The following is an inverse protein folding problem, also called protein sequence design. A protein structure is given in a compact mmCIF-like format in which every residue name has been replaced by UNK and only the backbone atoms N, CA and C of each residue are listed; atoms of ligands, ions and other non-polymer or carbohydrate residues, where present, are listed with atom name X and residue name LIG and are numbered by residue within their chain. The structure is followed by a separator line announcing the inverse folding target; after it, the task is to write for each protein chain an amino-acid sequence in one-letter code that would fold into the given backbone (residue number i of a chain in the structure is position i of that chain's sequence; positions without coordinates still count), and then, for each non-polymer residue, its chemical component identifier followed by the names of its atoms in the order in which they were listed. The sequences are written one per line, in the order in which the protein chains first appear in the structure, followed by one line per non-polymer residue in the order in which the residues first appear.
data_IF_136964864192
#
_entry.id   IF_136964864192
#
_cell.length_a   1.000
_cell.length_b   1.000
_cell.length_c   1.000
_cell.angle_alpha   90.00
_cell.angle_beta   90.00
_cell.angle_gamma   90.00
#
_symmetry.space_group_name_H-M   'P 1'
#
loop_
_entity.id
_entity.type
_entity.pdbx_description
1 polymer ?
#
# COMPACT_ATOMS: atom_id res chain seq x y z
N UNK A 1 -8.18 10.91 -19.11
CA UNK A 1 -8.02 9.35 -19.44
C UNK A 1 -9.11 8.87 -20.06
N UNK A 2 -9.52 8.12 -20.62
CA UNK A 2 -10.83 7.02 -21.06
C UNK A 2 -10.37 5.81 -20.07
N UNK A 3 -10.07 5.66 -19.02
CA UNK A 3 -9.37 4.39 -18.21
C UNK A 3 -9.21 3.49 -18.88
N UNK A 4 -8.69 3.57 -20.51
CA UNK A 4 -8.32 2.30 -21.39
C UNK A 4 -7.09 1.74 -20.79
N UNK A 5 -6.39 0.97 -20.98
CA UNK A 5 -5.31 0.07 -20.99
C UNK A 5 -5.16 -0.99 -22.05
N UNK A 6 -3.83 -0.70 -22.55
CA UNK A 6 -3.39 -1.78 -23.65
C UNK A 6 -3.58 -3.37 -22.87
N UNK A 7 -3.83 -4.04 -23.70
CA UNK A 7 -3.86 -5.72 -23.31
C UNK A 7 -2.91 -6.21 -22.70
N UNK A 8 -1.78 -5.72 -22.68
CA UNK A 8 -0.32 -6.30 -22.38
C UNK A 8 -0.01 -5.57 -21.03
N UNK A 9 -1.20 -5.09 -20.52
CA UNK A 9 -1.08 -4.20 -19.26
C UNK A 9 -1.65 -5.39 -18.06
N UNK A 10 -0.15 -5.28 -17.22
CA UNK A 10 -0.36 -5.76 -16.04
C UNK A 10 -0.70 -5.48 -14.66
N UNK A 11 -1.86 -6.25 -14.61
CA UNK A 11 -3.01 -5.69 -13.77
C UNK A 11 -2.33 -5.66 -12.03
N UNK A 12 -2.24 -4.82 -11.04
CA UNK A 12 -1.78 -5.01 -10.17
C UNK A 12 -2.92 -4.65 -8.76
N UNK A 13 -2.33 -5.06 -7.29
CA UNK A 13 -3.30 -5.10 -6.30
C UNK A 13 -2.39 -4.03 -5.35
N UNK A 14 -3.65 -3.30 -4.70
CA UNK A 14 -3.90 -2.48 -4.10
C UNK A 14 -4.78 -2.56 -3.08
N UNK A 15 -4.14 -2.68 -1.63
CA UNK A 15 -5.39 -3.10 -0.29
C UNK A 15 -4.50 -3.26 0.83
N UNK A 16 -4.80 -3.50 2.04
CA UNK A 16 -4.50 -3.90 3.27
C UNK A 16 -4.16 -5.27 3.08
N UNK A 17 -4.88 -6.04 2.50
CA UNK A 17 -4.58 -7.58 2.48
C UNK A 17 -5.25 -8.53 0.93
N UNK A 18 -4.32 -8.23 -0.05
CA UNK A 18 -4.84 -9.02 -1.54
C UNK A 18 -5.11 -10.60 -1.43
N UNK A 19 -5.04 -11.23 -0.87
CA UNK A 19 -5.21 -12.66 -0.17
C UNK A 19 -6.77 -12.80 0.34
N UNK A 20 -7.20 -12.13 1.52
CA UNK A 20 -8.07 -12.14 2.26
C UNK A 20 -9.30 -11.61 1.08
N UNK A 21 -8.62 -10.43 0.74
CA UNK A 21 -9.77 -9.61 -0.34
C UNK A 21 -10.17 -10.53 -1.48
N UNK A 22 -9.52 -11.14 -2.19
CA UNK A 22 -10.04 -12.54 -2.97
C UNK A 22 -9.01 -12.13 -4.04
N UNK A 23 -8.46 -10.71 -4.09
CA UNK A 23 -7.57 -10.55 -5.65
C UNK A 23 -6.92 -10.98 -6.09
N UNK A 24 -5.86 -12.40 -5.11
CA UNK A 24 -5.10 -13.18 -5.72
C UNK A 24 -5.81 -14.66 -6.63
N UNK A 25 -6.76 -14.84 -5.96
CA UNK A 25 -8.14 -15.51 -6.20
C UNK A 25 -8.25 -15.36 -7.62
N UNK A 26 -8.93 -13.94 -7.88
CA UNK A 26 -9.62 -13.64 -9.44
C UNK A 26 -8.56 -13.80 -10.59
N UNK A 27 -6.97 -13.39 -9.63
CA UNK A 27 -5.97 -12.42 -10.88
C UNK A 27 -5.43 -13.80 -11.69
N UNK A 28 -5.20 -15.05 -10.71
CA UNK A 28 -4.93 -16.55 -10.71
C UNK A 28 -5.90 -17.18 -12.03
N UNK A 29 -7.36 -16.89 -11.86
CA UNK A 29 -8.63 -17.11 -12.86
C UNK A 29 -8.24 -16.71 -14.23
N UNK A 30 -7.89 -15.27 -13.95
CA UNK A 30 -8.29 -14.14 -15.32
C UNK A 30 -7.01 -13.33 -15.83
N UNK A 31 -6.04 -13.79 -15.20
CA UNK A 31 -4.51 -13.63 -15.90
C UNK A 31 -3.44 -14.84 -15.49
N UNK A 32 -3.67 -15.59 -15.55
CA UNK A 32 -2.96 -16.85 -14.86
C UNK A 32 -1.75 -17.06 -15.62
N UNK A 33 -1.08 -16.15 -17.00
CA UNK A 33 0.35 -15.95 -16.89
C UNK A 33 1.06 -14.90 -16.92
N UNK A 34 0.51 -14.24 -16.03
CA UNK A 34 0.92 -12.72 -15.42
C UNK A 34 1.36 -12.32 -14.15
N UNK A 35 2.65 -11.94 -13.95
CA UNK A 35 2.87 -12.29 -12.33
C UNK A 35 2.23 -11.45 -11.28
N UNK A 36 1.73 -11.84 -10.37
CA UNK A 36 1.04 -11.41 -9.09
C UNK A 36 1.84 -9.98 -8.58
N UNK A 37 1.67 -8.53 -8.54
CA UNK A 37 2.45 -7.44 -7.82
C UNK A 37 1.23 -6.65 -6.77
N UNK A 38 1.89 -6.89 -5.80
CA UNK A 38 1.16 -5.99 -4.71
C UNK A 38 1.65 -4.65 -4.67
N UNK A 39 1.12 -3.49 -5.30
CA UNK A 39 1.91 -2.29 -5.32
C UNK A 39 1.75 -1.56 -3.78
N UNK A 40 0.42 -1.62 -3.65
CA UNK A 40 0.53 -0.56 -2.57
C UNK A 40 -0.32 -1.60 -1.27
N UNK A 41 0.75 -1.84 -0.12
CA UNK A 41 0.59 -1.87 1.67
C UNK A 41 1.32 -1.68 2.24
N UNK A 42 0.15 -0.83 3.42
CA UNK A 42 0.91 -0.44 4.50
C UNK A 42 -0.31 -0.12 5.73
N UNK A 43 0.25 1.72 5.64
CA UNK A 43 -0.75 2.47 7.02
C UNK A 43 -1.88 3.27 5.89
N UNK A 44 -2.16 4.53 6.58
CA UNK A 44 -3.01 5.60 5.74
C UNK A 44 -2.49 6.80 5.83
N UNK A 45 -2.91 7.91 5.25
CA UNK A 45 -2.30 8.93 5.14
C UNK A 45 -3.75 9.99 6.76
N UNK A 46 -3.46 11.04 7.21
CA UNK A 46 -4.01 11.72 7.93
C UNK A 46 -4.54 12.70 7.50
N UNK A 47 -6.55 12.67 7.60
CA UNK A 47 -6.30 14.23 7.25
C UNK A 47 -6.96 15.00 8.27
N UNK A 48 -6.80 16.71 8.24
CA UNK A 48 -7.55 17.42 9.47
C UNK A 48 -8.51 16.93 9.91
N UNK A 49 -8.66 16.91 11.60
CA UNK A 49 -9.58 16.64 12.62
C UNK A 49 -9.84 15.25 12.93
N UNK A 50 -8.69 14.51 12.29
CA UNK A 50 -9.10 13.13 12.05
C UNK A 50 -7.74 12.23 13.28
N UNK A 51 -8.38 11.57 13.91
CA UNK A 51 -7.30 10.12 14.22
C UNK A 51 -6.10 9.49 13.32
N UNK A 52 -5.05 9.40 13.89
CA UNK A 52 -4.09 8.76 13.49
C UNK A 52 -4.54 7.56 13.11
N UNK A 53 -4.47 7.06 11.71
CA UNK A 53 -4.33 5.36 11.62
C UNK A 53 -3.47 4.46 12.21
N UNK A 54 -3.48 3.67 12.97
CA UNK A 54 -2.42 3.05 13.18
C UNK A 54 -2.92 1.81 12.86
N UNK A 55 -2.03 1.11 11.99
CA UNK A 55 -1.50 -0.28 11.50
C UNK A 55 -0.46 -0.85 12.06
N UNK A 56 -0.60 -1.99 13.24
CA UNK A 56 0.07 -2.76 13.56
C UNK A 56 1.33 -3.68 12.73
N UNK A 57 2.00 -3.66 13.46
CA UNK A 57 3.30 -4.71 12.24
C UNK A 57 2.98 -5.94 12.43
N UNK A 58 2.22 -7.02 13.35
CA UNK A 58 2.02 -8.18 13.07
C UNK A 58 0.72 -8.68 11.85
N UNK A 59 -0.31 -7.44 11.80
CA UNK A 59 -1.66 -7.47 11.12
C UNK A 59 -0.41 -7.25 9.52
N UNK A 60 0.56 -6.23 9.40
CA UNK A 60 1.33 -5.83 7.97
C UNK A 60 1.96 -6.94 7.62
N UNK A 61 2.44 -7.46 8.70
CA UNK A 61 3.74 -8.86 8.29
C UNK A 61 2.84 -10.35 8.05
N UNK A 62 1.78 -10.20 8.26
CA UNK A 62 0.70 -11.39 8.09
C UNK A 62 -0.22 -11.25 6.77
N UNK A 63 -0.38 -10.08 6.30
CA UNK A 63 -0.58 -9.98 4.41
C UNK A 63 0.85 -10.26 3.74
N UNK A 64 1.52 -9.25 4.65
CA UNK A 64 2.97 -9.97 3.22
C UNK A 64 3.23 -11.42 3.50
N UNK A 65 3.12 -11.88 4.45
CA UNK A 65 3.53 -13.48 4.64
C UNK A 65 2.55 -14.03 3.50
N UNK A 66 1.29 -13.93 4.08
CA UNK A 66 0.15 -14.59 3.18
C UNK A 66 0.63 -14.59 1.56
N UNK A 67 1.09 -13.17 1.36
CA UNK A 67 1.30 -12.66 -0.30
C UNK A 67 2.20 -13.43 -0.51
N UNK A 68 3.36 -13.61 -0.08
CA UNK A 68 4.31 -14.91 -0.69
C UNK A 68 4.19 -16.02 -0.51
N UNK A 69 3.54 -16.73 0.30
CA UNK A 69 3.24 -17.90 0.38
C UNK A 69 2.27 -18.47 -0.23
N UNK A 70 1.27 -17.43 -1.11
CA UNK A 70 0.75 -18.12 -1.97
C UNK A 70 0.95 -17.79 -3.15
N UNK A 71 2.35 -17.07 -3.41
CA UNK A 71 2.76 -16.85 -4.79
C UNK A 71 3.23 -15.72 -5.71
N UNK A 72 3.06 -14.69 -5.08
CA UNK A 72 2.67 -13.32 -4.63
C UNK A 72 4.51 -12.97 -5.14
N UNK A 73 4.74 -12.01 -6.61
CA UNK A 73 5.87 -12.02 -6.92
C UNK A 73 6.72 -10.93 -6.29
N UNK A 74 6.14 -9.92 -6.39
CA UNK A 74 6.72 -8.05 -5.94
C UNK A 74 5.37 -7.73 -4.94
N UNK A 75 5.74 -7.00 -3.91
CA UNK A 75 5.29 -6.16 -2.63
C UNK A 75 6.35 -4.97 -2.61
N UNK A 76 5.17 -4.03 -2.35
CA UNK A 76 5.72 -2.78 -2.40
C UNK A 76 4.57 -2.10 -1.16
N UNK A 77 5.95 -1.30 0.26
CA UNK A 77 5.41 -0.67 1.13
C UNK A 77 4.93 0.87 1.01
N UNK A 78 3.77 0.70 0.52
CA UNK A 78 3.21 2.27 0.38
C UNK A 78 2.53 2.96 2.01
N UNK A 79 3.49 3.80 2.55
CA UNK A 79 4.41 4.45 2.31
C UNK A 79 5.48 3.93 3.48
N UNK A 80 6.48 3.03 2.69
CA UNK A 80 8.08 2.95 3.49
C UNK A 80 8.46 4.26 4.21
N UNK A 81 8.20 5.26 3.44
CA UNK A 81 8.31 6.48 4.00
C UNK A 81 7.41 7.49 3.57
N UNK A 82 6.73 8.25 4.61
CA UNK A 82 6.02 9.17 3.61
C UNK A 82 6.23 10.72 3.62
N UNK A 83 6.96 11.16 5.18
CA UNK A 83 7.48 12.21 5.09
C UNK A 83 6.75 13.43 5.40
N UNK A 84 6.62 14.55 4.33
CA UNK A 84 5.94 15.80 4.38
C UNK A 84 5.69 16.73 3.27
N UNK A 85 4.61 17.19 3.18
CA UNK A 85 3.67 17.81 2.64
C UNK A 85 3.82 19.35 2.54
N UNK A 86 5.26 19.76 2.38
CA UNK A 86 5.56 21.51 2.65
C UNK A 86 5.00 21.91 1.66
N UNK A 87 4.68 23.28 1.93
CA UNK A 87 4.13 24.24 1.21
C UNK A 87 2.40 24.56 1.29
N UNK A 88 1.82 24.42 -0.33
CA UNK A 88 0.36 24.62 -0.29
C UNK A 88 -0.19 23.91 -1.87
N UNK A 89 0.62 22.87 -1.90
CA UNK A 89 0.33 22.72 -3.59
C UNK A 89 0.51 21.28 -3.43
N UNK A 90 0.44 20.40 -2.16
CA UNK A 90 0.56 18.94 -1.60
C UNK A 90 -1.13 18.31 -1.89
N UNK A 91 -1.11 17.11 -1.21
CA UNK A 91 -2.81 17.04 -0.97
C UNK A 91 -3.60 17.85 -0.06
N UNK A 92 -4.97 18.40 -0.81
CA UNK A 92 -6.08 18.56 -0.52
C UNK A 92 -6.61 17.99 0.98
N UNK A 93 -6.61 18.36 1.98
CA UNK A 93 -7.22 17.71 3.61
C UNK A 93 -6.51 17.17 4.18
N UNK A 94 -4.87 16.71 3.87
CA UNK A 94 -4.62 15.96 4.56
C UNK A 94 -3.28 16.74 5.46
N UNK A 95 -2.95 16.01 6.56
CA UNK A 95 -1.94 16.89 7.50
C UNK A 95 -0.32 16.96 6.72
N UNK A 96 -0.05 18.01 7.03
CA UNK A 96 1.58 18.06 7.30
C UNK A 96 2.56 16.83 7.20
N UNK A 97 2.46 16.19 8.14
CA UNK A 97 2.96 15.01 8.29
C UNK A 97 2.23 14.02 7.55
N UNK A 98 2.85 13.26 6.24
CA UNK A 98 2.38 12.02 5.09
C UNK A 98 2.30 10.86 5.82
N UNK A 99 1.59 9.96 6.11
CA UNK A 99 1.59 8.80 6.36
C UNK A 99 2.40 8.21 7.78
N UNK A 100 2.40 8.41 8.72
CA UNK A 100 3.69 9.24 9.81
C UNK A 100 3.76 7.68 10.62
N UNK A 101 2.92 6.84 10.34
CA UNK A 101 2.80 5.20 11.60
C UNK A 101 3.55 4.55 10.71
N UNK A 102 4.06 4.45 9.72
CA UNK A 102 4.95 3.92 8.85
C UNK A 102 6.36 3.32 9.15
N UNK A 103 6.77 2.55 8.18
CA UNK A 103 8.27 2.00 8.88
C UNK A 103 9.40 3.53 9.29
N UNK A 104 9.53 4.29 8.29
CA UNK A 104 10.14 5.44 8.93
C UNK A 104 9.16 6.74 9.25
N UNK A 105 9.48 7.51 10.02
CA UNK A 105 8.45 8.48 10.53
C UNK A 105 9.06 10.23 9.65
N UNK A 106 8.32 10.88 9.97
CA UNK A 106 9.03 12.01 8.56
C UNK A 106 9.98 12.67 9.08
N UNK A 107 10.74 12.42 9.92
CA UNK A 107 12.05 12.75 10.23
C UNK A 107 13.45 11.67 10.02
N UNK A 108 12.52 10.77 9.09
CA UNK A 108 13.46 9.86 8.83
C UNK A 108 14.13 8.69 10.22
N UNK A 109 13.53 8.58 11.15
CA UNK A 109 13.57 8.35 12.13
C UNK A 109 13.14 6.45 12.03
N UNK A 110 13.57 5.48 12.24
CA UNK A 110 12.82 4.26 12.33
C UNK A 110 11.73 4.32 13.41
N UNK A 111 10.73 3.84 12.74
CA UNK A 111 9.14 3.75 13.80
C UNK A 111 9.22 2.12 13.95
N UNK A 112 10.00 1.80 15.02
CA UNK A 112 10.35 0.61 15.54
C UNK A 112 8.64 0.47 16.61
N UNK A 113 8.14 -1.34 16.38
CA UNK A 113 8.98 -2.37 15.84
C UNK A 113 8.44 -2.85 14.20
#
# INVERSE_FOLDING_TARGET
CNGLSVNSTIETCNSCNCYSDGWMSRHVQNSPDTPMLFTENEGWFQAWGDAVAIRTSTDLALSVAQWFAAGGAYHAYYMWHGGNNYGRTAGSGITTMYADDVCLHADGTPNEP
#
